data_IF_990467526005
#
_entry.id   IF_990467526005
#
_cell.length_a   1.000
_cell.length_b   1.000
_cell.length_c   1.000
_cell.angle_alpha   90.00
_cell.angle_beta   90.00
_cell.angle_gamma   90.00
#
_symmetry.space_group_name_H-M   'P 1'
#
loop_
_entity.id
_entity.type
_entity.pdbx_description
1 polymer ?
#
# COMPACT_ATOMS: atom_id res chain seq x y z
N UNK A 1 -1.01 -3.86 1.93
CA UNK A 1 -0.73 -5.23 1.23
C UNK A 1 0.00 -6.00 2.90
N UNK A 2 -0.50 -6.98 3.24
CA UNK A 2 -0.46 -7.62 4.34
C UNK A 2 0.82 -8.55 4.07
N UNK A 3 1.58 -9.19 5.53
CA UNK A 3 2.75 -9.57 5.54
C UNK A 3 2.72 -10.25 6.43
N UNK A 4 3.96 -11.27 6.65
CA UNK A 4 3.93 -12.53 7.99
C UNK A 4 3.71 -12.13 9.13
N UNK A 5 2.90 -12.10 9.73
CA UNK A 5 2.25 -11.77 11.07
C UNK A 5 1.60 -10.21 11.51
N UNK A 6 0.45 -10.16 10.18
CA UNK A 6 -0.24 -10.01 10.25
C UNK A 6 -1.91 -10.27 10.60
N UNK A 7 -2.65 -9.70 10.65
CA UNK A 7 -4.02 -10.40 10.65
C UNK A 7 -5.01 -9.50 10.14
N UNK A 8 -5.97 -10.16 9.79
CA UNK A 8 -6.74 -9.85 8.13
C UNK A 8 -7.67 -9.96 9.27
N UNK A 9 -9.27 -9.20 8.53
CA UNK A 9 -10.54 -9.24 9.02
C UNK A 9 -10.85 -9.15 10.23
N UNK A 10 -10.46 -8.44 11.44
CA UNK A 10 -10.08 -8.18 12.48
C UNK A 10 -11.26 -7.26 12.61
N UNK A 11 -11.94 -6.47 11.67
CA UNK A 11 -13.43 -6.16 12.14
C UNK A 11 -13.99 -6.22 12.47
N UNK A 12 -14.02 -7.60 12.02
CA UNK A 12 -15.79 -8.44 11.83
C UNK A 12 -15.56 -9.72 13.22
N UNK A 13 -14.39 -9.09 13.97
CA UNK A 13 -14.40 -9.99 15.09
C UNK A 13 -15.09 -9.33 16.24
N UNK A 14 -14.83 -8.00 16.18
CA UNK A 14 -14.88 -6.90 17.62
C UNK A 14 -16.62 -6.90 17.46
N UNK A 15 -17.14 -6.68 16.26
CA UNK A 15 -19.02 -6.00 16.17
C UNK A 15 -19.38 -7.01 15.57
N UNK A 16 -19.09 -7.95 15.37
CA UNK A 16 -19.54 -8.88 14.54
C UNK A 16 -20.58 -9.02 13.46
N UNK A 17 -19.96 -7.41 12.36
CA UNK A 17 -20.26 -7.38 11.36
C UNK A 17 -19.84 -7.69 10.22
N UNK A 18 -20.55 -8.19 8.83
CA UNK A 18 -19.78 -8.41 7.92
C UNK A 18 -19.38 -7.75 7.14
N UNK A 19 -17.84 -8.34 6.60
CA UNK A 19 -17.03 -6.96 6.18
C UNK A 19 -16.82 -7.41 4.43
N UNK A 20 -17.50 -6.79 3.65
CA UNK A 20 -17.32 -7.58 2.46
C UNK A 20 -16.29 -6.98 1.56
N UNK A 21 -15.41 -7.71 2.21
CA UNK A 21 -14.27 -7.90 1.19
C UNK A 21 -13.66 -9.18 0.47
N UNK A 22 -13.12 -9.05 -0.16
CA UNK A 22 -11.92 -10.34 -1.04
C UNK A 22 -10.05 -10.18 -0.77
N UNK A 23 -10.15 -11.49 -0.79
CA UNK A 23 -8.77 -11.96 -0.09
C UNK A 23 -8.16 -12.41 -1.08
N UNK A 24 -7.06 -11.89 -2.05
CA UNK A 24 -6.23 -12.99 -2.62
C UNK A 24 -4.44 -13.53 -2.34
N UNK A 25 -4.07 -14.25 -2.40
CA UNK A 25 -3.02 -14.39 -2.48
C UNK A 25 -2.07 -14.02 -3.70
N UNK A 26 -0.73 -13.26 -3.36
CA UNK A 26 0.38 -13.00 -3.93
C UNK A 26 1.42 -13.91 -5.02
N UNK A 27 1.66 -14.28 -3.51
CA UNK A 27 2.73 -15.67 -4.15
C UNK A 27 2.52 -16.95 -2.41
N UNK A 28 2.51 -18.36 -3.15
CA UNK A 28 2.47 -19.08 -1.32
C UNK A 28 2.85 -18.93 -0.58
N UNK A 29 1.73 -19.05 0.44
CA UNK A 29 1.89 -18.64 1.68
C UNK A 29 0.82 -19.63 2.53
N UNK A 30 1.41 -19.69 4.07
CA UNK A 30 0.47 -20.27 5.24
C UNK A 30 -0.18 -19.26 6.27
N UNK A 31 -1.68 -20.02 6.20
CA UNK A 31 -2.27 -19.18 7.03
C UNK A 31 -3.12 -19.71 8.12
N UNK A 32 -3.10 -19.10 9.39
CA UNK A 32 -3.60 -19.46 10.25
C UNK A 32 -5.18 -19.30 10.06
N UNK A 33 -5.86 -20.30 10.98
CA UNK A 33 -7.67 -19.91 10.97
C UNK A 33 -8.01 -20.19 12.23
N UNK A 34 -8.62 -19.47 12.77
CA UNK A 34 -9.22 -19.41 14.31
C UNK A 34 -10.79 -19.09 13.88
N UNK A 35 -11.72 -19.82 14.90
CA UNK A 35 -12.99 -19.52 14.73
C UNK A 35 -13.36 -18.20 15.43
N UNK A 36 -14.59 -17.60 15.12
CA UNK A 36 -14.24 -15.86 15.84
C UNK A 36 -14.56 -16.09 16.87
N UNK A 37 -15.92 -17.00 17.48
CA UNK A 37 -16.13 -17.19 18.80
C UNK A 37 -15.48 -18.00 19.90
N UNK A 38 -14.32 -18.42 19.01
CA UNK A 38 -12.77 -18.85 19.84
C UNK A 38 -11.77 -17.50 19.90
N UNK A 39 -11.56 -16.75 19.25
CA UNK A 39 -10.84 -15.78 19.17
C UNK A 39 -11.85 -14.70 20.44
N UNK A 40 -12.91 -14.66 20.34
CA UNK A 40 -13.77 -13.26 21.22
C UNK A 40 -13.28 -14.38 22.70
N UNK A 41 -13.57 -15.58 22.73
CA UNK A 41 -13.11 -16.39 24.46
C UNK A 41 -11.61 -15.75 24.58
N UNK A 42 -10.64 -15.99 23.75
CA UNK A 42 -9.69 -15.64 24.01
C UNK A 42 -9.28 -14.56 24.23
N UNK A 43 -10.00 -13.16 23.92
CA UNK A 43 -9.45 -12.15 23.91
C UNK A 43 -9.95 -11.42 25.38
N UNK A 44 -11.42 -12.23 25.72
CA UNK A 44 -11.95 -12.35 26.84
C UNK A 44 -11.24 -12.95 28.30
N UNK A 45 -10.61 -13.36 28.03
CA UNK A 45 -9.87 -14.59 29.03
C UNK A 45 -8.05 -13.79 29.00
N UNK A 46 -7.36 -12.83 28.38
CA UNK A 46 -6.19 -12.51 27.53
C UNK A 46 -6.12 -11.31 27.86
N UNK A 47 -6.43 -10.32 29.02
CA UNK A 47 -5.99 -8.95 28.83
C UNK A 47 -5.07 -8.56 28.10
N UNK A 48 -3.79 -9.25 28.26
CA UNK A 48 -2.40 -8.82 27.68
C UNK A 48 -2.39 -9.24 26.24
N UNK A 49 -3.03 -10.58 25.81
CA UNK A 49 -3.19 -10.37 23.83
C UNK A 49 -4.42 -8.98 23.94
N UNK A 50 -5.45 -8.73 24.33
CA UNK A 50 -6.58 -7.53 23.91
C UNK A 50 -5.14 -6.53 23.90
N UNK A 51 -4.46 -5.80 24.54
CA UNK A 51 -3.70 -4.88 25.04
C UNK A 51 -2.92 -5.02 23.42
N UNK A 52 -2.42 -6.08 22.92
CA UNK A 52 -1.55 -6.04 21.90
C UNK A 52 -2.61 -6.15 20.30
N UNK A 53 -3.64 -6.49 20.67
CA UNK A 53 -4.54 -6.40 19.67
C UNK A 53 -4.98 -4.71 19.22
N UNK A 54 -5.39 -4.17 20.51
CA UNK A 54 -6.03 -2.94 20.41
C UNK A 54 -4.28 -2.04 19.87
N UNK A 55 -3.27 -2.00 20.29
CA UNK A 55 -1.80 -1.64 20.00
C UNK A 55 -2.00 -1.57 18.01
N UNK A 56 -2.35 -3.05 17.54
CA UNK A 56 -2.24 -3.30 15.89
C UNK A 56 -3.15 -2.55 15.67
N UNK A 57 -4.44 -2.52 16.12
CA UNK A 57 -5.71 -1.78 15.43
C UNK A 57 -5.22 -0.45 15.60
N UNK A 58 -4.89 0.21 16.65
CA UNK A 58 -4.73 1.74 16.44
C UNK A 58 -3.64 1.63 15.34
N UNK A 59 -2.36 1.14 15.66
CA UNK A 59 -1.39 0.97 14.21
C UNK A 59 -2.43 1.10 12.34
N UNK A 60 -2.98 0.19 12.65
CA UNK A 60 -3.82 -0.01 11.52
C UNK A 60 -4.49 1.55 10.66
N UNK A 61 -5.51 1.70 12.10
CA UNK A 61 -5.80 3.56 12.07
C UNK A 61 -4.48 4.63 11.51
N UNK A 62 -3.90 4.48 12.10
CA UNK A 62 -2.94 5.43 11.76
C UNK A 62 -2.64 5.23 10.27
N UNK A 63 -2.36 4.10 9.44
CA UNK A 63 -1.94 3.75 8.62
C UNK A 63 -3.38 4.41 7.71
N UNK A 64 -4.23 3.89 7.41
CA UNK A 64 -5.42 4.37 7.16
C UNK A 64 -6.03 6.16 7.21
N UNK A 65 -5.43 6.91 8.06
CA UNK A 65 -4.98 8.44 8.32
C UNK A 65 -4.64 8.75 7.51
N UNK A 66 -3.05 8.25 7.40
CA UNK A 66 -2.12 8.48 6.52
C UNK A 66 -2.50 8.40 4.97
N UNK A 67 -2.94 7.23 4.71
CA UNK A 67 -3.75 6.89 3.45
C UNK A 67 -4.67 7.86 2.77
N UNK A 68 -5.28 8.10 3.72
CA UNK A 68 -6.39 9.35 3.38
C UNK A 68 -6.13 10.81 3.06
N UNK A 69 -4.89 11.23 4.16
CA UNK A 69 -4.19 12.18 4.12
C UNK A 69 -3.31 12.34 2.69
N UNK A 70 -2.33 11.29 2.38
CA UNK A 70 -1.59 11.42 1.12
C UNK A 70 -3.13 11.38 -0.16
N UNK A 71 -4.12 10.90 0.07
CA UNK A 71 -5.10 10.35 -0.83
C UNK A 71 -5.96 11.83 -0.94
N UNK A 72 -6.08 13.10 -0.16
CA UNK A 72 -6.89 14.17 -0.05
C UNK A 72 -5.69 15.10 -0.45
N UNK A 73 -4.79 15.43 -0.03
CA UNK A 73 -3.78 16.69 -0.24
C UNK A 73 -2.96 16.35 -1.58
N UNK A 74 -2.35 14.99 -2.17
CA UNK A 74 -1.67 15.72 -3.15
C UNK A 74 -2.34 15.02 -4.17
N UNK A 75 -2.18 15.81 -5.49
CA UNK A 75 -2.28 15.57 -6.60
C UNK A 75 -1.60 13.84 -6.79
N UNK A 76 -2.50 13.19 -7.61
CA UNK A 76 -2.21 11.96 -8.20
C UNK A 76 -0.52 11.67 -9.02
N UNK A 77 -0.46 12.44 -9.45
CA UNK A 77 1.23 12.56 -9.40
C UNK A 77 2.40 13.03 -8.58
N UNK A 78 2.00 13.62 -7.44
CA UNK A 78 2.74 13.66 -6.37
C UNK A 78 2.69 11.98 -5.64
N UNK A 79 1.45 11.38 -5.39
CA UNK A 79 1.66 10.06 -4.72
C UNK A 79 1.93 9.05 -5.85
N UNK A 80 2.15 9.04 -7.03
CA UNK A 80 2.87 8.09 -8.10
C UNK A 80 4.28 8.24 -7.86
N UNK A 81 4.91 9.88 -7.44
CA UNK A 81 6.27 9.87 -7.40
C UNK A 81 7.11 9.02 -6.02
N UNK A 82 5.77 9.42 -4.71
CA UNK A 82 5.92 8.81 -3.55
C UNK A 82 6.07 7.58 -3.61
N UNK A 83 4.85 6.80 -4.30
CA UNK A 83 5.01 5.32 -4.38
C UNK A 83 6.28 4.65 -5.31
N UNK A 84 6.97 5.42 -5.99
CA UNK A 84 8.46 4.92 -7.17
C UNK A 84 9.39 5.13 -6.05
N UNK A 85 9.66 6.31 -5.75
CA UNK A 85 10.52 6.53 -4.66
C UNK A 85 10.83 5.66 -3.56
N UNK A 86 9.26 5.45 -2.79
CA UNK A 86 9.06 4.13 -1.52
C UNK A 86 9.69 2.75 -2.24
N UNK A 87 9.71 2.91 -3.11
CA UNK A 87 10.35 1.44 -3.96
C UNK A 87 11.70 1.41 -4.47
N UNK A 88 12.23 2.43 -4.70
CA UNK A 88 13.60 3.07 -5.00
C UNK A 88 14.62 2.19 -4.73
N UNK A 89 15.14 1.46 -5.87
CA UNK A 89 16.93 0.80 -5.00
C UNK A 89 18.00 2.10 -5.20
N UNK A 90 18.41 2.54 -4.15
CA UNK A 90 19.36 4.01 -4.64
C UNK A 90 20.63 3.30 -4.96
N UNK A 91 20.92 1.87 -5.21
CA UNK A 91 22.19 1.26 -5.90
C UNK A 91 21.44 0.91 -7.66
N UNK A 92 20.98 0.55 -7.64
CA UNK A 92 20.70 -0.15 -9.17
C UNK A 92 19.52 1.31 -10.22
N UNK A 93 19.04 2.24 -9.46
CA UNK A 93 18.16 3.34 -10.23
C UNK A 93 17.17 2.18 -10.74
N UNK A 94 16.57 1.44 -10.43
CA UNK A 94 15.46 0.60 -10.36
C UNK A 94 14.27 1.01 -9.50
N UNK A 95 13.19 0.08 -9.92
CA UNK A 95 12.16 0.47 -8.74
C UNK A 95 12.01 -1.17 -8.54
N UNK A 96 12.07 -1.59 -7.35
CA UNK A 96 11.67 -2.93 -6.65
C UNK A 96 10.44 -3.21 -6.25
N UNK A 97 10.09 -4.16 -6.07
CA UNK A 97 8.94 -5.01 -5.86
C UNK A 97 7.24 -4.34 -6.57
N UNK A 98 7.21 -3.36 -7.12
CA UNK A 98 6.50 -2.99 -7.87
C UNK A 98 6.09 -2.64 -9.37
N UNK A 99 7.51 -2.84 -10.32
CA UNK A 99 7.77 -2.80 -11.32
C UNK A 99 6.81 -3.66 -11.87
N UNK A 100 6.60 -5.14 -11.52
CA UNK A 100 5.75 -6.03 -12.68
C UNK A 100 4.40 -5.96 -12.35
N UNK A 101 4.36 -4.96 -11.53
CA UNK A 101 2.41 -4.44 -11.41
C UNK A 101 1.91 -4.13 -12.31
N UNK A 102 0.30 -4.46 -12.49
CA UNK A 102 -0.46 -3.70 -13.67
C UNK A 102 -0.55 -2.15 -13.70
N UNK A 103 -0.98 -1.43 -14.52
CA UNK A 103 -1.26 -0.50 -13.88
C UNK A 103 -2.72 -0.22 -13.09
N UNK A 104 -3.72 -1.38 -13.20
CA UNK A 104 -4.73 -1.27 -12.23
C UNK A 104 -4.11 -1.24 -10.94
N UNK A 105 -3.36 -1.88 -10.60
CA UNK A 105 -2.99 -2.46 -9.28
C UNK A 105 -1.84 -1.10 -8.90
N UNK A 106 -0.87 -0.71 -9.79
CA UNK A 106 -0.56 0.84 -8.77
C UNK A 106 -1.64 1.39 -9.35
N UNK A 107 -2.83 1.69 -9.75
CA UNK A 107 -3.56 2.55 -9.77
C UNK A 107 -4.79 2.51 -8.23
N UNK A 108 -5.27 0.83 -7.89
CA UNK A 108 -5.15 0.92 -6.59
C UNK A 108 -4.31 1.50 -5.49
N UNK A 109 -2.89 1.30 -5.57
CA UNK A 109 -2.21 1.92 -4.34
C UNK A 109 -1.94 3.20 -4.24
N UNK A 110 -2.11 3.85 -4.96
CA UNK A 110 -2.56 5.22 -5.41
C UNK A 110 -3.54 5.73 -5.12
N UNK A 111 -4.58 5.31 -4.79
CA UNK A 111 -6.28 5.72 -4.95
C UNK A 111 -6.67 6.42 -6.01
N UNK A 112 -6.51 6.45 -7.51
CA UNK A 112 -7.27 6.93 -8.53
C UNK A 112 -7.87 5.27 -10.07
N UNK A 113 -7.34 5.77 -11.30
CA UNK A 113 -7.87 5.08 -12.18
C UNK A 113 -6.62 4.38 -12.63
N UNK A 114 -6.74 3.33 -13.53
CA UNK A 114 -5.53 2.97 -14.65
C UNK A 114 -5.26 4.25 -15.25
N UNK A 115 -6.36 4.93 -15.86
CA UNK A 115 -6.11 5.66 -16.98
C UNK A 115 -4.86 7.18 -16.59
N UNK A 116 -5.61 7.45 -15.14
CA UNK A 116 -4.43 8.79 -14.61
C UNK A 116 -3.21 8.00 -14.47
N UNK A 117 -2.99 7.03 -13.81
CA UNK A 117 -1.53 5.99 -13.88
C UNK A 117 -0.78 6.47 -15.41
N UNK A 118 -1.35 5.61 -15.79
CA UNK A 118 -0.73 5.79 -17.59
C UNK A 118 -0.44 7.17 -18.08
N UNK A 119 -1.61 7.91 -17.67
CA UNK A 119 -1.18 9.27 -18.31
C UNK A 119 0.22 10.07 -17.24
N UNK A 120 0.07 9.66 -15.91
CA UNK A 120 1.06 10.23 -15.37
C UNK A 120 2.43 9.74 -15.40
N UNK A 121 2.84 7.83 -15.78
CA UNK A 121 3.78 7.34 -16.13
C UNK A 121 4.39 7.87 -17.47
N UNK A 122 3.00 8.23 -18.59
CA UNK A 122 3.61 8.74 -19.95
C UNK A 122 4.44 10.26 -19.49
N UNK A 123 3.83 10.77 -18.53
CA UNK A 123 4.19 12.20 -18.43
C UNK A 123 5.66 12.12 -18.23
N UNK A 124 6.47 11.29 -17.24
CA UNK A 124 7.34 11.39 -16.19
C UNK A 124 8.62 10.54 -17.47
N UNK A 125 7.83 10.38 -18.00
CA UNK A 125 8.21 9.29 -19.12
C UNK A 125 8.92 10.59 -20.17
N UNK A 126 8.01 10.96 -20.80
CA UNK A 126 8.45 12.21 -22.08
C UNK A 126 9.86 13.33 -20.97
N UNK A 127 9.27 13.86 -19.77
CA UNK A 127 9.93 14.19 -19.38
C UNK A 127 11.19 13.93 -18.96
N UNK A 128 11.81 12.78 -19.36
CA UNK A 128 12.88 12.10 -18.89
C UNK A 128 13.10 11.99 -17.45
N UNK A 129 12.47 11.29 -17.26
CA UNK A 129 12.44 11.47 -14.91
C UNK A 129 12.61 9.77 -14.80
N UNK A 130 11.78 9.14 -15.76
CA UNK A 130 11.97 7.66 -15.47
C UNK A 130 11.94 7.22 -17.02
N UNK A 131 12.11 6.22 -17.19
CA UNK A 131 11.81 5.23 -18.41
C UNK A 131 11.15 3.59 -18.03
N UNK A 132 9.99 3.45 -18.60
CA UNK A 132 9.54 2.38 -18.51
C UNK A 132 10.10 1.20 -19.69
N UNK A 133 10.64 0.13 -19.78
CA UNK A 133 10.93 -0.73 -20.74
C UNK A 133 10.45 -2.41 -19.83
N UNK A 134 9.42 -2.88 -20.90
CA UNK A 134 8.33 -4.13 -20.61
C UNK A 134 7.75 -3.36 -19.03
N UNK A 135 8.43 -4.14 -18.65
CA UNK A 135 7.75 -3.87 -16.97
C UNK A 135 9.19 -3.73 -15.95
N UNK A 136 9.98 -3.13 -16.30
CA UNK A 136 10.89 -2.29 -15.37
C UNK A 136 10.78 -1.17 -15.24
N UNK A 137 10.60 -0.11 -14.52
CA UNK A 137 10.90 1.09 -14.20
C UNK A 137 11.85 1.49 -13.69
N UNK A 138 13.20 2.00 -14.95
CA UNK A 138 14.43 2.94 -14.27
C UNK A 138 14.11 4.24 -14.04
N UNK A 139 14.63 5.12 -12.71
CA UNK A 139 14.50 6.39 -12.39
C UNK A 139 16.09 6.95 -13.51
N UNK A 140 15.22 7.73 -13.82
CA UNK A 140 17.01 8.67 -14.70
C UNK A 140 17.16 9.93 -13.74
N UNK A 141 16.19 10.69 -12.98
CA UNK A 141 16.33 11.66 -12.50
C UNK A 141 15.89 11.71 -10.87
N UNK A 142 16.39 10.92 -10.06
CA UNK A 142 15.72 10.92 -8.98
C UNK A 142 15.69 12.62 -8.10
N UNK A 143 16.65 13.30 -8.46
CA UNK A 143 16.18 14.70 -7.42
C UNK A 143 14.91 15.64 -7.98
N UNK A 144 14.93 15.67 -9.34
CA UNK A 144 13.27 15.83 -10.15
C UNK A 144 12.30 14.85 -9.86
N UNK A 145 11.93 13.56 -9.46
CA UNK A 145 11.30 12.98 -9.10
C UNK A 145 11.03 13.30 -7.07
N UNK A 146 12.01 13.73 -6.46
CA UNK A 146 11.71 14.13 -5.34
C UNK A 146 11.28 15.56 -5.24
N UNK A 147 11.63 16.31 -6.33
CA UNK A 147 10.99 18.15 -6.73
C UNK A 147 9.44 17.61 -6.45
N UNK A 148 9.04 16.78 -7.14
CA UNK A 148 7.23 16.17 -7.51
C UNK A 148 7.14 16.02 -6.30
N UNK A 149 7.70 15.74 -5.32
CA UNK A 149 7.35 15.07 -3.79
C UNK A 149 7.30 16.55 -3.30
N UNK A 150 7.46 17.59 -2.98
CA UNK A 150 7.61 18.73 -2.53
C UNK A 150 6.96 19.76 -3.10
N UNK A 151 6.28 20.13 -4.26
CA UNK A 151 5.60 21.22 -5.36
C UNK A 151 4.46 20.86 -4.68
N UNK A 152 3.66 20.41 -3.65
CA UNK A 152 2.72 20.24 -3.09
C UNK A 152 2.07 20.71 -1.30
N UNK A 153 3.40 21.62 -0.92
CA UNK A 153 3.27 21.89 0.09
C UNK A 153 3.03 23.49 -0.03
#
# INVERSE_FOLDING_TARGET
>A
MLRKGDMFDVVSLLDNQEHHVYYETLDELKVLCIPIVNMQNWIDKNPGFTQNLLTYLTKQIRTLENYVIDVSLEDTSTRLAKLLLNHSNKKSNTIDGISDLSHDELAGMIGTTRAVVNRQLQHLREEGIIDITRKHITINNIDALIKITESNK
#
